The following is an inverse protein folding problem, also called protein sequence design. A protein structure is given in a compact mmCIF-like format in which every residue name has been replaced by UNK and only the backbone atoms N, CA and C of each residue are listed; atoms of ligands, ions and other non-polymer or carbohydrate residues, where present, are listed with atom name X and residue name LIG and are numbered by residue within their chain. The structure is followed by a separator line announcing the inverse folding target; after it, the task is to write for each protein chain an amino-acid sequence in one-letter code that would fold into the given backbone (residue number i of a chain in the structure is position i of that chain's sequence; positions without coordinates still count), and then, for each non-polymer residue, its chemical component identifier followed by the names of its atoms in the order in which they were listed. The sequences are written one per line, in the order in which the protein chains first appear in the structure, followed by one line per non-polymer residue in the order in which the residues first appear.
data_IF_330279588745
#
_entry.id   IF_330279588745
#
_cell.length_a   1.000
_cell.length_b   1.000
_cell.length_c   1.000
_cell.angle_alpha   90.00
_cell.angle_beta   90.00
_cell.angle_gamma   90.00
#
_symmetry.space_group_name_H-M   'P 1'
#
loop_
_entity.id
_entity.type
_entity.pdbx_description
1 polymer ?
#
# COMPACT_ATOMS: atom_id res chain seq x y z
N UNK A 1 3.52 9.30 -1.36
CA UNK A 1 2.84 8.72 -1.43
C UNK A 1 3.50 7.01 -1.59
N UNK A 2 2.99 6.38 -0.68
CA UNK A 2 3.66 4.89 -0.88
C UNK A 2 2.76 4.26 -1.32
N UNK A 3 3.22 3.36 -2.59
CA UNK A 3 2.56 2.29 -3.22
C UNK A 3 2.81 1.12 -2.67
N UNK A 4 2.23 0.20 -2.14
CA UNK A 4 2.26 -1.40 -1.69
C UNK A 4 1.45 -2.50 -2.22
N UNK A 5 2.28 -3.42 -2.26
CA UNK A 5 1.47 -4.20 -2.95
C UNK A 5 0.99 -5.28 -1.71
N UNK A 6 -0.52 -5.05 -1.84
CA UNK A 6 -1.39 -6.59 -0.67
C UNK A 6 -2.07 -7.30 -1.15
N UNK A 7 -2.47 -8.67 -0.93
CA UNK A 7 -3.41 -9.31 -0.72
C UNK A 7 -4.81 -9.03 -2.00
N UNK A 8 -4.53 -7.57 -1.19
CA UNK A 8 -6.11 -7.09 -2.02
C UNK A 8 -6.06 -6.40 -2.91
N UNK A 9 -4.64 -6.06 -3.91
CA UNK A 9 -4.54 -5.82 -5.10
C UNK A 9 -3.26 -4.57 -4.48
N UNK A 10 -3.18 -3.49 -6.09
CA UNK A 10 -1.86 -2.53 -5.37
C UNK A 10 -2.84 -1.37 -4.39
N UNK A 11 -2.21 -0.73 -3.81
CA UNK A 11 -2.82 -0.11 -2.02
C UNK A 11 -2.09 1.23 -2.42
N UNK A 12 -2.59 2.30 -1.98
CA UNK A 12 -1.44 3.40 -1.50
C UNK A 12 -1.34 3.01 0.31
N UNK A 13 -0.11 3.58 0.94
CA UNK A 13 -0.01 3.39 2.47
C UNK A 13 -1.12 3.49 3.21
N UNK A 14 -2.10 4.91 2.75
CA UNK A 14 -3.25 5.23 3.43
C UNK A 14 -4.25 4.28 3.33
N UNK A 15 -4.49 3.46 2.23
CA UNK A 15 -5.49 2.95 2.12
C UNK A 15 -5.35 1.70 2.51
N UNK A 16 -4.10 0.77 2.62
CA UNK A 16 -3.71 -0.24 3.40
C UNK A 16 -3.41 0.08 4.79
N UNK A 17 -3.89 1.38 5.26
CA UNK A 17 -3.97 1.10 6.73
C UNK A 17 -5.58 1.37 7.27
N UNK A 18 -6.26 1.95 6.38
CA UNK A 18 -7.43 1.96 6.33
C UNK A 18 -8.13 1.05 6.80
N UNK A 19 -7.93 -0.15 5.67
CA UNK A 19 -7.99 -1.58 5.38
C UNK A 19 -7.69 -2.52 6.64
N UNK A 20 -6.68 -2.13 7.41
CA UNK A 20 -5.55 -3.20 8.39
C UNK A 20 -5.27 -4.16 7.58
N UNK A 21 -4.15 -3.96 6.20
CA UNK A 21 -3.90 -5.04 5.78
C UNK A 21 -2.11 -4.42 5.23
N UNK A 22 -1.38 -5.60 5.78
CA UNK A 22 -0.07 -5.23 5.37
C UNK A 22 0.75 -5.53 3.81
N UNK A 23 1.88 -5.32 3.49
CA UNK A 23 2.63 -5.50 1.91
C UNK A 23 3.84 -5.13 1.95
N UNK A 24 4.25 -5.35 0.62
CA UNK A 24 5.52 -4.85 0.36
C UNK A 24 5.58 -3.53 -0.29
N UNK A 25 6.26 -2.24 0.04
CA UNK A 25 6.69 -1.12 -0.94
C UNK A 25 7.18 -1.33 -2.16
N UNK A 26 6.47 -1.19 -3.09
CA UNK A 26 7.01 -1.17 -4.62
C UNK A 26 7.58 0.26 -4.49
N UNK A 27 7.31 1.45 -4.39
CA UNK A 27 7.69 2.71 -4.60
C UNK A 27 6.78 3.72 -4.12
N UNK A 28 8.00 4.92 -4.13
CA UNK A 28 7.59 6.06 -3.45
C UNK A 28 7.28 7.32 -4.50
N UNK A 29 6.77 7.68 -5.03
CA UNK A 29 5.59 9.24 -5.54
C UNK A 29 6.26 10.13 -4.63
N UNK A 30 6.57 11.53 -4.92
CA UNK A 30 6.62 12.33 -4.75
C UNK A 30 5.68 13.02 -4.80
#
# INVERSE_FOLDING_TARGET
IAVLSTPKGILTGQQARRLNVGGEILCYVW
#
